data_IF_734936155505
#
_entry.id   IF_734936155505
#
_cell.length_a   1.000
_cell.length_b   1.000
_cell.length_c   1.000
_cell.angle_alpha   90.00
_cell.angle_beta   90.00
_cell.angle_gamma   90.00
#
_symmetry.space_group_name_H-M   'P 1'
#
loop_
_entity.id
_entity.type
_entity.pdbx_description
1 polymer ?
#
# COMPACT_ATOMS: atom_id res chain seq x y z
N UNK A 1 24.08 -15.03 65.55
CA UNK A 1 24.57 -15.05 63.77
C UNK A 1 23.48 -15.38 63.54
N UNK A 2 22.00 -15.56 63.96
CA UNK A 2 20.72 -15.94 63.52
C UNK A 2 19.39 -14.47 63.64
N UNK A 3 20.15 -13.65 65.03
CA UNK A 3 19.02 -12.38 65.10
C UNK A 3 19.20 -11.78 63.77
N UNK A 4 20.30 -11.18 63.85
CA UNK A 4 20.99 -10.23 62.36
C UNK A 4 20.15 -10.80 60.93
N UNK A 5 19.75 -11.74 60.76
CA UNK A 5 18.94 -12.33 59.51
C UNK A 5 17.45 -12.00 59.35
N UNK A 6 16.76 -12.21 60.68
CA UNK A 6 15.32 -11.68 60.34
C UNK A 6 14.93 -10.47 60.74
N UNK A 7 15.89 -9.31 61.26
CA UNK A 7 15.60 -8.21 60.68
C UNK A 7 15.88 -7.66 59.15
N UNK A 8 16.40 -8.90 58.32
CA UNK A 8 16.69 -8.11 57.10
C UNK A 8 15.44 -8.27 56.52
N UNK A 9 14.17 -9.32 57.09
CA UNK A 9 13.17 -9.65 55.87
C UNK A 9 12.22 -8.70 56.34
N UNK A 10 12.04 -7.97 57.03
CA UNK A 10 11.02 -7.10 57.29
C UNK A 10 11.51 -5.69 56.68
N UNK A 11 12.22 -5.65 56.21
CA UNK A 11 13.01 -3.92 55.10
C UNK A 11 12.87 -4.45 53.81
N UNK A 12 12.08 -5.79 53.21
CA UNK A 12 12.04 -5.46 51.59
C UNK A 12 10.55 -5.07 51.71
N UNK A 13 10.70 -3.64 50.70
CA UNK A 13 8.97 -3.55 50.34
C UNK A 13 8.62 -4.25 49.94
N UNK A 14 7.25 -4.78 50.67
CA UNK A 14 5.96 -5.33 49.91
C UNK A 14 5.61 -5.26 48.26
N UNK A 15 5.62 -6.65 47.58
CA UNK A 15 5.73 -6.34 46.13
C UNK A 15 4.42 -4.97 45.80
N UNK A 16 4.71 -4.11 45.46
CA UNK A 16 3.93 -3.28 45.18
C UNK A 16 3.06 -3.77 44.00
N UNK A 17 1.65 -4.46 44.54
CA UNK A 17 0.96 -5.07 43.22
C UNK A 17 1.02 -4.13 41.81
N UNK A 18 1.52 -4.71 41.17
CA UNK A 18 1.96 -4.33 39.64
C UNK A 18 0.36 -4.73 39.14
N UNK A 19 -0.39 -3.61 39.44
CA UNK A 19 -1.82 -3.27 38.54
C UNK A 19 -1.55 -4.19 36.96
N UNK A 20 -1.60 -5.08 36.54
CA UNK A 20 -1.69 -5.49 34.94
C UNK A 20 -2.98 -5.20 34.59
N UNK A 21 -3.68 -4.05 34.95
CA UNK A 21 -4.70 -3.51 34.40
C UNK A 21 -5.06 -2.51 33.96
N UNK A 22 -4.07 -2.03 33.54
CA UNK A 22 -4.26 -0.96 31.97
C UNK A 22 -4.31 -1.49 30.88
N UNK A 23 -5.60 -1.90 30.33
CA UNK A 23 -5.62 -2.00 29.01
C UNK A 23 -4.83 -1.24 28.07
N UNK A 24 -3.73 -0.51 28.13
CA UNK A 24 -2.80 0.41 27.41
C UNK A 24 -3.26 0.72 25.89
N UNK A 25 -4.31 1.61 25.73
CA UNK A 25 -4.54 1.63 24.55
C UNK A 25 -3.93 2.02 23.47
N UNK A 26 -4.05 1.11 22.31
CA UNK A 26 -2.62 1.36 21.48
C UNK A 26 -2.55 2.98 21.31
N UNK A 27 -3.22 4.19 21.23
CA UNK A 27 -3.19 5.35 21.32
C UNK A 27 -2.27 5.84 22.78
N UNK A 28 -2.33 4.80 23.82
CA UNK A 28 -1.71 5.67 25.16
C UNK A 28 0.14 4.89 24.67
N UNK A 29 -0.23 3.84 24.39
CA UNK A 29 1.08 3.47 24.07
C UNK A 29 2.33 4.08 22.49
N UNK A 30 1.19 4.44 21.38
CA UNK A 30 1.76 5.21 20.20
C UNK A 30 2.33 6.96 20.49
N UNK A 31 1.49 7.38 21.95
CA UNK A 31 1.82 8.49 22.42
C UNK A 31 2.86 8.59 23.37
N UNK A 32 3.79 7.65 23.68
CA UNK A 32 4.81 7.28 24.60
C UNK A 32 5.72 6.96 23.36
N UNK A 33 5.82 6.56 22.15
CA UNK A 33 6.52 6.17 21.25
C UNK A 33 6.64 7.44 20.37
N UNK A 34 7.43 8.45 20.48
CA UNK A 34 7.46 9.74 19.95
C UNK A 34 7.84 9.09 18.26
N UNK A 35 7.35 10.04 17.26
CA UNK A 35 7.55 9.52 16.05
C UNK A 35 8.92 9.80 15.61
N UNK A 36 9.44 8.91 15.11
CA UNK A 36 11.07 9.21 14.70
C UNK A 36 10.96 9.59 14.00
N UNK A 37 12.64 10.01 13.05
CA UNK A 37 13.11 10.23 11.71
C UNK A 37 12.55 9.27 10.20
N UNK A 38 12.21 7.93 10.46
CA UNK A 38 11.87 6.68 10.54
C UNK A 38 10.69 6.69 9.26
N UNK A 39 9.41 7.41 10.69
CA UNK A 39 7.79 7.36 10.54
C UNK A 39 7.91 8.52 9.37
N UNK A 40 8.25 9.60 9.60
CA UNK A 40 8.09 10.36 8.51
C UNK A 40 8.46 10.14 7.33
N UNK A 41 9.93 9.27 7.20
CA UNK A 41 10.33 8.62 5.72
C UNK A 41 9.23 7.94 5.19
N UNK A 42 8.73 7.26 6.12
CA UNK A 42 7.79 6.15 5.79
C UNK A 42 6.67 6.86 4.89
N UNK A 43 6.21 7.93 5.53
CA UNK A 43 4.77 8.40 5.29
C UNK A 43 5.29 9.23 4.05
N UNK A 44 6.44 10.12 3.63
CA UNK A 44 6.83 10.67 2.06
C UNK A 44 6.47 9.62 1.22
N UNK A 45 7.56 8.48 1.81
CA UNK A 45 7.50 7.23 0.52
C UNK A 45 6.06 6.57 0.15
N UNK A 46 5.20 6.47 1.05
CA UNK A 46 3.77 5.84 0.97
C UNK A 46 2.99 7.02 0.43
N UNK A 47 3.18 8.13 0.73
CA UNK A 47 2.71 9.17 -0.34
C UNK A 47 3.15 9.57 -1.54
N UNK A 48 4.23 9.40 -1.89
CA UNK A 48 4.79 9.72 -3.24
C UNK A 48 4.14 8.30 -4.20
N UNK A 49 3.87 6.71 -3.61
CA UNK A 49 3.31 5.64 -4.16
C UNK A 49 2.05 5.82 -4.23
N UNK A 50 1.32 6.32 -3.31
CA UNK A 50 -0.02 6.90 -3.90
C UNK A 50 -0.30 8.00 -4.51
N UNK A 51 0.19 8.86 -4.42
CA UNK A 51 0.24 9.81 -6.08
C UNK A 51 0.59 9.38 -7.41
N UNK A 52 1.49 8.59 -7.23
CA UNK A 52 2.14 7.98 -8.50
C UNK A 52 0.71 6.90 -8.99
N UNK A 53 -0.49 5.95 -7.67
CA UNK A 53 -1.25 5.42 -8.29
C UNK A 53 -2.09 5.88 -8.51
N UNK A 54 -2.47 7.14 -8.09
CA UNK A 54 -3.49 8.58 -8.57
C UNK A 54 -3.32 8.55 -10.15
N UNK A 55 -1.87 9.34 -10.25
CA UNK A 55 -1.47 9.66 -11.67
C UNK A 55 -1.97 8.67 -12.77
N UNK A 56 -1.54 7.30 -12.19
CA UNK A 56 -1.75 6.50 -13.12
C UNK A 56 -3.04 6.07 -13.76
N UNK A 57 -4.25 5.62 -12.52
CA UNK A 57 -5.36 5.49 -13.06
C UNK A 57 -6.51 7.21 -13.16
N UNK A 58 -5.88 8.23 -13.29
CA UNK A 58 -6.53 9.37 -13.69
C UNK A 58 -5.65 9.92 -14.95
N UNK A 59 -4.95 9.55 -15.43
CA UNK A 59 -3.93 9.76 -16.68
C UNK A 59 -4.63 9.44 -17.88
N UNK A 60 -5.27 8.13 -17.77
CA UNK A 60 -5.62 7.86 -18.64
C UNK A 60 -7.03 8.42 -19.32
N UNK A 61 -7.36 8.98 -18.23
CA UNK A 61 -8.64 9.98 -18.59
C UNK A 61 -8.07 11.09 -19.59
N UNK A 62 -7.21 11.63 -19.01
CA UNK A 62 -7.17 12.93 -19.74
C UNK A 62 -6.44 12.23 -21.16
N UNK A 63 -5.86 11.54 -21.44
CA UNK A 63 -5.09 10.61 -22.70
C UNK A 63 -6.13 10.23 -23.58
N UNK A 64 -7.25 10.00 -23.22
CA UNK A 64 -8.36 9.29 -24.11
C UNK A 64 -8.94 10.41 -25.44
N UNK A 65 -8.94 11.88 -24.80
CA UNK A 65 -9.40 12.86 -25.24
C UNK A 65 -8.44 13.26 -26.24
N UNK A 66 -6.94 13.01 -26.31
CA UNK A 66 -5.67 13.52 -27.06
C UNK A 66 -5.77 12.10 -28.34
N UNK A 67 -5.65 10.86 -27.79
CA UNK A 67 -6.01 9.82 -28.58
C UNK A 67 -6.53 9.79 -29.40
N UNK A 68 -8.00 10.20 -29.63
CA UNK A 68 -8.69 10.38 -30.44
C UNK A 68 -8.43 10.52 -31.56
N UNK A 69 -7.74 11.58 -31.79
CA UNK A 69 -7.58 12.44 -32.99
C UNK A 69 -6.45 11.14 -33.99
N UNK A 70 -5.46 10.77 -33.17
CA UNK A 70 -4.54 9.70 -33.53
C UNK A 70 -4.88 8.92 -33.83
N UNK A 71 -5.94 7.82 -33.22
CA UNK A 71 -6.45 6.65 -33.13
C UNK A 71 -7.19 6.48 -34.00
N UNK A 72 -8.10 7.39 -34.41
CA UNK A 72 -9.72 7.49 -35.17
C UNK A 72 -10.63 6.87 -34.10
N UNK A 73 -10.50 6.99 -32.72
CA UNK A 73 -11.22 5.92 -31.77
C UNK A 73 -13.14 6.00 -32.11
N UNK A 74 -13.81 5.21 -31.83
CA UNK A 74 -15.47 4.98 -31.79
C UNK A 74 -15.64 5.72 -30.05
N UNK A 75 -16.92 5.80 -29.96
CA UNK A 75 -17.17 6.43 -28.84
C UNK A 75 -17.12 5.22 -27.85
N UNK A 76 -17.28 3.78 -28.21
CA UNK A 76 -17.47 2.69 -28.05
C UNK A 76 -15.98 2.17 -26.96
N UNK A 77 -14.94 2.42 -27.99
CA UNK A 77 -13.65 1.97 -27.50
C UNK A 77 -13.26 2.51 -26.38
N UNK A 78 -13.73 3.83 -26.39
CA UNK A 78 -13.07 4.93 -25.53
C UNK A 78 -13.31 4.25 -24.14
N UNK A 79 -15.02 4.29 -23.88
CA UNK A 79 -15.38 3.53 -22.66
C UNK A 79 -14.96 1.95 -22.52
N UNK A 80 -14.72 1.19 -23.57
CA UNK A 80 -13.41 -0.17 -23.34
C UNK A 80 -12.57 0.48 -22.56
N UNK A 81 -11.70 1.01 -23.49
CA UNK A 81 -10.41 1.71 -22.67
C UNK A 81 -10.11 2.27 -21.34
N UNK A 82 -11.33 2.98 -20.54
CA UNK A 82 -11.42 2.89 -19.15
C UNK A 82 -11.76 1.74 -18.76
N UNK A 83 -12.86 1.34 -18.94
CA UNK A 83 -13.23 -0.46 -18.75
C UNK A 83 -12.61 -0.94 -17.57
N UNK A 84 -11.86 -1.54 -18.72
CA UNK A 84 -10.51 -2.85 -19.07
C UNK A 84 -9.28 -2.02 -17.80
N UNK A 85 -9.62 -1.04 -17.62
CA UNK A 85 -8.40 -0.48 -16.20
C UNK A 85 -8.86 -1.23 -14.88
N UNK A 86 -9.92 -0.92 -15.10
CA UNK A 86 -11.22 -1.17 -13.72
C UNK A 86 -11.43 -2.93 -13.17
N UNK A 87 -11.19 -3.19 -14.92
CA UNK A 87 -11.96 -4.81 -14.61
C UNK A 87 -10.61 -5.38 -14.55
N UNK A 88 -9.09 -4.60 -14.88
CA UNK A 88 -7.64 -5.49 -14.56
C UNK A 88 -7.54 -5.43 -12.62
N UNK A 89 -8.22 -4.38 -12.26
CA UNK A 89 -8.28 -4.00 -11.01
C UNK A 89 -9.33 -5.07 -10.17
N UNK A 90 -10.36 -5.52 -10.24
CA UNK A 90 -11.47 -5.76 -10.08
C UNK A 90 -10.90 -7.35 -9.97
N UNK A 91 -10.27 -7.71 -11.08
CA UNK A 91 -10.43 -9.27 -10.80
C UNK A 91 -8.65 -9.58 -10.28
N UNK A 92 -7.85 -8.76 -9.99
CA UNK A 92 -6.20 -8.76 -9.18
C UNK A 92 -6.77 -8.59 -7.87
N UNK A 93 -7.96 -8.05 -7.28
CA UNK A 93 -8.10 -8.01 -5.96
C UNK A 93 -7.82 -8.61 -5.16
N UNK A 94 -8.10 -9.73 -4.95
CA UNK A 94 -8.38 -11.37 -4.23
C UNK A 94 -7.06 -11.68 -3.97
N UNK A 95 -6.68 -11.64 -5.27
CA UNK A 95 -5.24 -12.18 -5.88
C UNK A 95 -4.36 -11.41 -4.73
N UNK A 96 -4.00 -10.04 -4.90
CA UNK A 96 -3.30 -9.03 -4.26
C UNK A 96 -3.27 -9.18 -2.87
N UNK A 97 -4.70 -9.07 -2.47
CA UNK A 97 -5.01 -9.57 -0.95
C UNK A 97 -4.28 -10.62 -0.33
N UNK A 98 -4.29 -11.71 -1.07
CA UNK A 98 -4.02 -13.07 -0.56
C UNK A 98 -2.80 -12.93 -0.47
N UNK A 99 -1.92 -12.94 -1.74
CA UNK A 99 -0.16 -12.24 -1.53
C UNK A 99 0.01 -11.28 -0.95
N UNK A 100 -0.29 -9.87 -0.35
CA UNK A 100 0.01 -9.29 0.61
C UNK A 100 0.03 -9.73 2.24
N UNK A 101 -0.52 -10.51 2.39
CA UNK A 101 -1.05 -10.89 4.01
C UNK A 101 -0.26 -12.34 3.87
N UNK A 102 0.23 -12.96 3.02
CA UNK A 102 0.82 -14.61 2.75
C UNK A 102 2.49 -14.08 2.81
N UNK A 103 2.82 -13.15 1.56
CA UNK A 103 4.75 -13.13 1.67
C UNK A 103 5.27 -12.18 1.69
N UNK A 104 4.39 -11.11 2.67
CA UNK A 104 4.65 -9.67 3.27
C UNK A 104 4.51 -8.42 2.33
N UNK A 105 3.77 -7.72 2.90
CA UNK A 105 3.37 -6.30 2.30
C UNK A 105 4.36 -5.47 1.36
N UNK A 106 5.57 -5.17 1.86
CA UNK A 106 6.38 -4.70 1.25
C UNK A 106 7.62 -5.57 0.13
N UNK A 107 7.12 -6.87 0.21
CA UNK A 107 7.25 -7.80 -1.14
C UNK A 107 6.46 -7.75 -2.17
N UNK A 108 5.05 -7.75 -1.86
CA UNK A 108 4.51 -6.92 -2.70
C UNK A 108 4.64 -5.63 -3.59
N UNK A 109 4.27 -4.86 -2.92
CA UNK A 109 4.67 -3.28 -3.37
C UNK A 109 5.85 -3.10 -4.55
N UNK A 110 6.79 -3.69 -4.00
CA UNK A 110 7.56 -2.95 -5.29
C UNK A 110 8.03 -4.03 -6.44
N UNK A 111 7.63 -5.14 -6.21
CA UNK A 111 7.45 -5.97 -7.90
C UNK A 111 6.16 -5.31 -8.65
N UNK A 112 5.22 -4.88 -8.52
CA UNK A 112 3.56 -4.53 -8.69
C UNK A 112 3.86 -3.44 -9.12
N UNK A 113 4.51 -2.27 -8.51
CA UNK A 113 5.07 -1.03 -9.00
C UNK A 113 6.16 -0.57 -10.21
N UNK A 114 6.69 -1.71 -10.07
CA UNK A 114 7.91 -1.59 -11.12
C UNK A 114 7.08 -2.42 -12.41
N UNK A 115 6.25 -4.00 -12.54
CA UNK A 115 5.40 -3.96 -13.54
C UNK A 115 4.49 -3.26 -13.90
N UNK A 116 3.68 -2.55 -13.43
CA UNK A 116 3.26 -1.49 -13.60
C UNK A 116 3.77 -0.08 -13.98
N UNK A 117 4.88 0.47 -14.14
CA UNK A 117 5.67 1.06 -14.68
C UNK A 117 5.72 0.79 -16.23
N UNK A 118 6.25 -0.83 -16.27
CA UNK A 118 7.04 -1.44 -17.47
C UNK A 118 5.88 -1.14 -18.29
N UNK A 119 4.53 -1.60 -18.13
CA UNK A 119 3.65 -1.60 -18.83
C UNK A 119 2.71 -0.28 -18.92
N UNK A 120 3.02 0.30 -17.98
CA UNK A 120 2.65 2.19 -18.81
C UNK A 120 4.00 2.63 -19.48
N UNK A 121 5.00 2.33 -19.27
CA UNK A 121 5.95 2.65 -20.47
C UNK A 121 5.85 2.40 -21.76
N UNK A 122 5.80 1.15 -21.99
CA UNK A 122 5.65 -0.03 -23.18
C UNK A 122 4.18 0.83 -23.35
N UNK A 123 3.31 1.13 -23.39
CA UNK A 123 2.02 1.61 -23.14
C UNK A 123 1.89 3.14 -24.14
N UNK A 124 2.69 3.96 -23.86
CA UNK A 124 3.07 5.16 -24.41
C UNK A 124 3.87 5.33 -25.37
N UNK A 125 4.65 4.05 -25.88
CA UNK A 125 5.14 4.06 -27.04
C UNK A 125 4.32 3.16 -28.03
N UNK A 126 2.98 2.75 -27.89
CA UNK A 126 1.59 1.95 -28.51
C UNK A 126 1.14 2.78 -29.25
N UNK A 127 1.11 2.33 -30.39
CA UNK A 127 -0.17 3.64 -31.41
C UNK A 127 -1.12 2.44 -31.88
N UNK A 128 -1.01 1.23 -31.26
CA UNK A 128 -2.09 -0.05 -31.56
C UNK A 128 -3.22 0.26 -30.30
N UNK A 129 -4.56 0.08 -30.75
CA UNK A 129 -5.54 0.43 -30.00
C UNK A 129 -5.92 -0.87 -29.14
N UNK A 130 -5.71 -2.17 -29.81
CA UNK A 130 -5.67 -3.36 -29.39
C UNK A 130 -4.17 -3.26 -28.07
N UNK A 131 -3.11 -2.92 -28.85
CA UNK A 131 -2.01 -3.19 -27.27
C UNK A 131 -2.14 -2.98 -26.50
N UNK A 132 -2.30 -1.30 -26.62
CA UNK A 132 -2.82 -0.36 -25.59
C UNK A 132 -4.07 -0.86 -24.74
N UNK A 133 -4.85 -1.47 -25.14
CA UNK A 133 -6.22 -2.23 -24.09
C UNK A 133 -5.60 -3.18 -23.10
N UNK A 134 -4.66 -4.25 -23.80
CA UNK A 134 -3.65 -5.01 -23.55
C UNK A 134 -3.20 -5.00 -22.28
N UNK A 135 -2.18 -4.12 -22.61
CA UNK A 135 -1.56 -3.15 -21.40
C UNK A 135 -2.35 -2.61 -20.73
N UNK A 136 -3.10 -2.13 -21.11
CA UNK A 136 -3.95 -0.97 -19.55
C UNK A 136 -4.37 -1.82 -18.68
N UNK A 137 -4.91 -3.36 -19.27
CA UNK A 137 -5.53 -4.35 -18.38
C UNK A 137 -4.27 -5.19 -17.33
N UNK A 138 -3.34 -5.18 -17.60
CA UNK A 138 -1.91 -5.62 -17.44
C UNK A 138 -1.67 -4.49 -16.00
N UNK A 139 -1.76 -3.35 -15.98
CA UNK A 139 -1.07 -1.92 -15.33
C UNK A 139 -2.56 -2.21 -14.77
N UNK A 140 -3.90 -2.09 -14.58
CA UNK A 140 -4.80 -2.18 -13.90
C UNK A 140 -4.54 -3.23 -12.98
N UNK A 141 -4.07 -4.97 -13.77
CA UNK A 141 -4.11 -5.57 -12.39
C UNK A 141 -3.02 -5.73 -11.46
N UNK A 142 -1.99 -4.88 -12.04
CA UNK A 142 -0.66 -4.49 -10.94
C UNK A 142 -0.41 -3.49 -10.30
N UNK A 143 -1.71 -2.59 -10.52
CA UNK A 143 -1.51 -1.23 -9.79
C UNK A 143 -2.83 -1.82 -8.61
N UNK A 144 -3.74 -2.48 -8.50
CA UNK A 144 -4.62 -2.62 -7.27
C UNK A 144 -3.30 -3.41 -6.35
N UNK A 145 -2.54 -3.88 -6.29
CA UNK A 145 -1.50 -4.60 -5.54
C UNK A 145 -0.88 -3.46 -4.53
N UNK A 146 -0.45 -2.61 -5.07
CA UNK A 146 0.30 -1.50 -4.85
C UNK A 146 -0.80 -0.70 -3.89
N UNK A 147 -2.17 -0.35 -4.82
CA UNK A 147 -2.61 0.62 -3.64
C UNK A 147 -3.55 0.08 -2.50
N UNK A 148 -3.86 -1.73 -2.55
CA UNK A 148 -4.07 -1.65 -1.25
C UNK A 148 -3.36 -2.37 -0.05
N UNK A 149 -1.40 -2.30 -0.76
CA UNK A 149 -1.18 -3.29 0.01
C UNK A 149 -0.33 -1.53 0.86
N UNK A 150 0.05 -0.90 0.52
CA UNK A 150 0.52 0.81 1.03
C UNK A 150 -0.68 1.28 2.38
N UNK A 151 -1.65 0.86 2.41
CA UNK A 151 -2.75 1.54 3.78
C UNK A 151 -2.57 0.49 4.50
N UNK A 152 -2.24 -0.87 4.66
CA UNK A 152 -1.88 -1.32 5.37
C UNK A 152 -0.51 -1.68 5.86
N UNK A 153 0.53 -0.76 5.01
CA UNK A 153 1.87 -1.22 5.33
C UNK A 153 2.06 0.31 6.28
N UNK A 154 1.08 1.15 5.71
CA UNK A 154 1.40 2.54 7.08
C UNK A 154 0.97 2.38 8.64
N UNK A 155 -0.03 1.43 8.33
CA UNK A 155 -0.63 0.94 9.73
C UNK A 155 0.33 0.14 10.58
N UNK A 156 1.34 -0.47 9.91
CA UNK A 156 2.28 -1.43 10.96
C UNK A 156 3.17 -0.37 11.38
#
# INVERSE_FOLDING_TARGET
MSSAMENAIDVLPEPKHVNYQRSITLDDALSLTKFGKVNYFLIIVAGTILAAVLLETLGISYVIPVARCDLEMTTQEKGVLSAVSFAGIIVSSHLWGFLADTRGRKKVIVPTLFLTFFCSFISSFSTNFWLITVLRFFAGFFISGSSATIYAYVGE
#
